data_IF_965647855094
#
_entry.id   IF_965647855094
#
_cell.length_a   1.000
_cell.length_b   1.000
_cell.length_c   1.000
_cell.angle_alpha   90.00
_cell.angle_beta   90.00
_cell.angle_gamma   90.00
#
_symmetry.space_group_name_H-M   'P 1'
#
loop_
_entity.id
_entity.type
_entity.pdbx_description
1 polymer ?
#
# COMPACT_ATOMS: atom_id res chain seq x y z
N UNK A 1 -8.82 23.98 -10.70
CA UNK A 1 -7.30 23.27 -11.32
C UNK A 1 -7.70 22.30 -12.19
N UNK A 2 -6.49 21.84 -12.98
CA UNK A 2 -6.76 21.11 -13.67
C UNK A 2 -6.26 19.88 -12.84
N UNK A 3 -6.84 18.20 -13.92
CA UNK A 3 -6.87 17.53 -13.03
C UNK A 3 -5.43 16.64 -13.09
N UNK A 4 -5.32 15.51 -12.39
CA UNK A 4 -3.57 15.11 -12.49
C UNK A 4 -3.96 13.87 -13.58
N UNK A 5 -2.72 13.97 -14.03
CA UNK A 5 -2.41 12.85 -15.19
C UNK A 5 -2.16 11.57 -14.17
N UNK A 6 -3.10 10.76 -14.64
CA UNK A 6 -3.06 9.61 -14.26
C UNK A 6 -2.38 8.42 -15.39
N UNK A 7 -1.15 8.03 -15.46
CA UNK A 7 -0.84 6.73 -16.23
C UNK A 7 -0.13 5.63 -15.39
N UNK A 8 -1.03 4.51 -15.76
CA UNK A 8 -0.84 3.26 -14.88
C UNK A 8 0.36 2.19 -15.37
N UNK A 9 0.57 2.41 -16.41
CA UNK A 9 1.86 1.41 -16.94
C UNK A 9 1.34 -0.07 -16.67
N UNK A 10 -0.38 -0.44 -16.83
CA UNK A 10 -0.38 -1.85 -16.62
C UNK A 10 0.05 -2.33 -18.08
N UNK A 11 0.88 -3.92 -18.13
CA UNK A 11 0.85 -4.54 -18.41
C UNK A 11 2.43 -4.03 -19.23
N UNK A 12 2.93 -2.94 -18.89
CA UNK A 12 4.41 -2.08 -19.60
C UNK A 12 5.67 -3.51 -19.71
N UNK A 13 5.54 -4.22 -18.50
CA UNK A 13 6.48 -5.50 -18.43
C UNK A 13 5.79 -6.66 -18.92
N UNK A 14 7.13 -7.47 -19.68
CA UNK A 14 6.39 -8.92 -20.20
C UNK A 14 5.80 -10.08 -18.44
N UNK A 15 6.65 -9.53 -17.71
CA UNK A 15 6.62 -10.59 -16.75
C UNK A 15 5.33 -9.95 -16.07
N UNK A 16 4.35 -9.34 -16.25
CA UNK A 16 2.50 -8.95 -16.13
C UNK A 16 2.34 -9.91 -16.44
N UNK A 17 2.50 -9.68 -18.14
CA UNK A 17 1.54 -10.48 -19.14
C UNK A 17 1.56 -11.90 -18.70
N UNK A 18 2.59 -13.16 -18.38
CA UNK A 18 3.32 -13.90 -18.05
C UNK A 18 2.58 -14.28 -16.55
N UNK A 19 2.43 -13.45 -15.32
CA UNK A 19 2.16 -14.09 -14.33
C UNK A 19 0.55 -14.13 -14.81
N UNK A 20 -0.15 -12.99 -15.26
CA UNK A 20 -1.64 -13.15 -14.75
C UNK A 20 -2.10 -14.21 -15.99
N UNK A 21 -1.50 -14.59 -16.91
CA UNK A 21 -2.08 -15.58 -18.53
C UNK A 21 -1.53 -17.09 -17.82
N UNK A 22 -1.01 -16.69 -16.32
CA UNK A 22 -0.71 -18.72 -16.10
C UNK A 22 -1.89 -18.18 -14.93
N UNK A 23 -2.01 -17.49 -14.29
CA UNK A 23 -2.89 -17.39 -13.13
C UNK A 23 -4.19 -17.43 -13.69
N UNK A 24 -4.75 -17.16 -14.66
CA UNK A 24 -6.08 -17.23 -15.54
C UNK A 24 -6.08 -18.44 -16.14
N UNK A 25 -4.91 -19.42 -16.72
CA UNK A 25 -5.14 -20.57 -16.79
C UNK A 25 -4.75 -21.70 -15.62
N UNK A 26 -4.49 -21.28 -14.28
CA UNK A 26 -4.41 -21.77 -13.35
C UNK A 26 -6.03 -21.95 -12.64
N UNK A 27 -6.75 -20.58 -12.82
CA UNK A 27 -7.62 -20.61 -12.05
C UNK A 27 -8.87 -21.43 -13.22
N UNK A 28 -8.84 -21.23 -13.96
CA UNK A 28 -9.43 -21.81 -15.52
C UNK A 28 -9.31 -23.48 -14.63
N UNK A 29 -8.40 -24.28 -15.04
CA UNK A 29 -8.17 -25.79 -14.80
C UNK A 29 -9.11 -25.82 -13.07
N UNK A 30 -8.54 -24.95 -12.00
CA UNK A 30 -9.61 -25.00 -10.79
C UNK A 30 -10.92 -25.25 -11.26
N UNK A 31 -11.53 -24.34 -11.42
CA UNK A 31 -13.02 -24.40 -11.84
C UNK A 31 -13.45 -25.50 -12.56
N UNK A 32 -12.70 -25.64 -13.87
CA UNK A 32 -13.23 -26.63 -14.93
C UNK A 32 -13.08 -27.79 -14.17
N UNK A 33 -11.88 -28.48 -13.54
CA UNK A 33 -11.57 -29.89 -13.70
C UNK A 33 -11.50 -29.50 -12.30
N UNK A 34 -11.71 -29.22 -11.25
CA UNK A 34 -11.92 -29.64 -10.36
C UNK A 34 -13.37 -30.22 -9.48
N UNK A 35 -12.62 -30.91 -8.05
CA UNK A 35 -14.00 -31.90 -8.20
C UNK A 35 -15.27 -31.50 -7.61
N UNK A 36 -14.86 -30.57 -7.01
CA UNK A 36 -15.77 -29.69 -6.38
C UNK A 36 -16.75 -28.55 -7.24
N UNK A 37 -15.91 -28.22 -8.15
CA UNK A 37 -16.10 -26.96 -8.88
C UNK A 37 -17.06 -27.33 -10.35
N UNK A 38 -16.21 -28.45 -11.05
CA UNK A 38 -16.58 -28.91 -12.42
C UNK A 38 -17.97 -29.25 -12.68
N UNK A 39 -18.88 -29.61 -11.74
CA UNK A 39 -20.08 -30.13 -12.13
C UNK A 39 -20.86 -28.94 -12.21
N UNK A 40 -20.53 -27.71 -11.22
CA UNK A 40 -21.61 -26.29 -11.23
C UNK A 40 -21.28 -24.98 -12.09
N UNK A 41 -20.31 -25.19 -12.50
CA UNK A 41 -19.35 -24.19 -13.49
C UNK A 41 -20.40 -24.91 -15.49
N UNK A 42 -20.58 -23.90 -15.44
CA UNK A 42 -21.68 -24.25 -16.92
C UNK A 42 -21.03 -23.34 -17.88
N UNK A 43 -19.78 -22.82 -17.75
CA UNK A 43 -19.07 -22.30 -18.73
C UNK A 43 -18.92 -20.74 -18.48
N UNK A 44 -18.20 -19.96 -19.44
CA UNK A 44 -17.70 -18.30 -19.15
C UNK A 44 -18.86 -17.79 -19.05
N UNK A 45 -18.95 -16.32 -18.24
CA UNK A 45 -20.23 -15.24 -18.70
C UNK A 45 -19.53 -14.22 -18.98
N UNK A 46 -19.96 -13.43 -19.90
CA UNK A 46 -21.02 -13.56 -20.36
C UNK A 46 -21.50 -15.00 -21.33
N UNK A 47 -22.21 -15.73 -21.48
CA UNK A 47 -22.67 -16.93 -22.29
C UNK A 47 -21.95 -17.15 -23.74
N UNK A 48 -21.79 -16.20 -24.27
CA UNK A 48 -21.34 -16.32 -25.37
C UNK A 48 -19.73 -16.11 -25.31
N UNK A 49 -19.03 -16.12 -24.34
CA UNK A 49 -17.66 -16.23 -24.17
C UNK A 49 -17.29 -17.40 -23.95
N UNK A 50 -15.92 -17.51 -24.89
CA UNK A 50 -15.06 -19.12 -24.75
C UNK A 50 -14.15 -19.22 -23.82
N UNK A 51 -14.00 -18.21 -23.16
CA UNK A 51 -12.20 -18.58 -22.45
C UNK A 51 -12.13 -19.60 -21.70
N UNK A 52 -13.39 -20.52 -21.03
CA UNK A 52 -13.46 -21.22 -20.41
C UNK A 52 -12.59 -22.25 -20.95
N UNK A 53 -12.78 -22.53 -22.41
CA UNK A 53 -12.29 -23.65 -23.45
C UNK A 53 -10.10 -23.50 -23.71
N UNK A 54 -10.12 -22.32 -23.27
CA UNK A 54 -8.35 -22.19 -23.24
C UNK A 54 -8.07 -23.11 -22.33
N UNK A 55 -6.76 -23.99 -22.50
CA UNK A 55 -6.16 -24.90 -22.11
C UNK A 55 -4.39 -24.47 -22.34
N UNK A 56 -4.20 -23.75 -22.77
CA UNK A 56 -2.83 -23.35 -22.48
C UNK A 56 -2.21 -21.51 -22.29
N UNK A 57 -1.23 -21.25 -21.78
CA UNK A 57 -0.93 -20.18 -21.09
C UNK A 57 -1.19 -18.85 -22.05
N UNK A 58 -0.56 -19.44 -22.97
CA UNK A 58 -0.81 -18.27 -24.48
C UNK A 58 -1.90 -18.06 -24.65
N UNK A 59 -3.01 -18.35 -25.03
CA UNK A 59 -4.24 -18.87 -25.04
C UNK A 59 -4.96 -17.55 -24.27
N UNK A 60 -4.45 -17.36 -22.95
CA UNK A 60 -5.25 -15.85 -21.96
C UNK A 60 -4.23 -14.64 -22.35
N UNK A 61 -3.03 -14.56 -22.99
CA UNK A 61 -2.57 -13.61 -22.87
C UNK A 61 -3.19 -12.31 -24.17
N UNK A 62 -4.07 -12.65 -24.85
CA UNK A 62 -4.70 -11.64 -25.35
C UNK A 62 -6.10 -11.35 -24.25
N UNK A 63 -6.58 -12.18 -23.98
CA UNK A 63 -7.53 -12.34 -22.76
C UNK A 63 -7.26 -11.09 -22.11
N UNK A 64 -6.09 -11.31 -21.49
CA UNK A 64 -5.12 -10.46 -20.17
C UNK A 64 -4.86 -8.87 -20.36
N UNK A 65 -4.52 -8.76 -21.47
CA UNK A 65 -4.84 -7.21 -22.68
C UNK A 65 -5.78 -6.37 -22.40
N UNK A 66 -6.68 -7.46 -23.07
CA UNK A 66 -8.27 -6.96 -23.08
C UNK A 66 -8.93 -6.24 -21.32
N UNK A 67 -8.49 -7.18 -20.74
CA UNK A 67 -9.49 -7.50 -19.25
C UNK A 67 -9.27 -7.38 -18.10
N UNK A 68 -7.32 -6.70 -18.50
CA UNK A 68 -7.26 -6.46 -16.98
C UNK A 68 -7.11 -4.66 -16.14
N UNK A 69 -7.30 -5.09 -15.11
CA UNK A 69 -8.44 -4.21 -14.51
C UNK A 69 -7.35 -3.68 -13.29
N UNK A 70 -7.65 -2.62 -12.27
CA UNK A 70 -6.93 -2.25 -11.13
C UNK A 70 -7.58 -3.00 -9.78
N UNK A 71 -7.20 -3.83 -9.05
CA UNK A 71 -7.98 -4.13 -7.89
C UNK A 71 -7.70 -3.08 -6.60
N UNK A 72 -7.64 -1.69 -7.25
CA UNK A 72 -7.57 -0.58 -6.08
C UNK A 72 -6.96 -0.51 -4.90
N UNK A 73 -5.57 -0.81 -5.39
CA UNK A 73 -4.56 -1.19 -4.37
C UNK A 73 -2.61 0.27 -4.81
N UNK A 74 -3.12 1.04 -5.50
CA UNK A 74 -2.36 2.19 -5.62
C UNK A 74 -1.54 2.03 -4.23
N UNK A 75 0.04 2.46 -4.24
CA UNK A 75 1.18 2.63 -3.58
C UNK A 75 2.52 3.24 -4.00
N UNK A 76 3.51 3.80 -2.84
CA UNK A 76 4.89 3.63 -3.67
C UNK A 76 5.08 5.16 -4.42
N UNK A 77 3.79 5.86 -4.56
CA UNK A 77 4.12 7.31 -5.30
C UNK A 77 5.35 8.52 -4.42
N UNK A 78 5.01 8.13 -2.75
CA UNK A 78 6.10 8.59 -2.01
C UNK A 78 7.06 7.50 -1.42
N UNK A 79 7.55 6.75 -1.98
CA UNK A 79 8.37 5.57 -1.18
C UNK A 79 9.13 6.55 -0.40
N UNK A 80 9.40 5.49 0.92
CA UNK A 80 10.34 5.72 1.76
C UNK A 80 11.51 4.93 1.06
N UNK A 81 12.93 5.35 1.59
CA UNK A 81 14.62 4.55 0.81
C UNK A 81 15.07 4.74 1.77
N UNK A 82 16.66 4.41 1.79
CA UNK A 82 17.69 4.62 2.78
C UNK A 82 18.46 5.78 1.77
N UNK A 83 19.32 6.23 2.58
CA UNK A 83 19.84 7.87 2.21
C UNK A 83 20.51 7.70 1.17
N UNK A 84 20.84 6.72 0.72
CA UNK A 84 21.49 7.08 -0.73
C UNK A 84 20.58 6.54 -1.86
N UNK A 85 19.73 6.08 -1.58
CA UNK A 85 18.23 5.75 -2.84
C UNK A 85 18.12 7.32 -3.47
N UNK A 86 18.27 7.45 -4.92
CA UNK A 86 18.04 8.59 -5.57
C UNK A 86 16.14 8.91 -5.69
N UNK A 87 15.74 7.60 -5.63
CA UNK A 87 14.20 7.77 -6.05
C UNK A 87 13.27 7.74 -4.13
N UNK A 88 14.00 7.36 -3.59
CA UNK A 88 13.30 8.03 -1.93
C UNK A 88 12.82 9.42 -1.84
N UNK A 89 11.73 9.33 -1.59
CA UNK A 89 10.64 11.03 -1.33
C UNK A 89 11.16 10.63 0.25
N UNK A 90 10.95 9.81 0.95
CA UNK A 90 11.07 9.79 2.31
C UNK A 90 11.72 8.96 3.08
N UNK A 91 12.05 9.31 4.73
CA UNK A 91 13.03 8.79 5.31
C UNK A 91 12.35 7.78 6.11
N UNK A 92 13.11 6.81 6.71
CA UNK A 92 12.59 5.87 7.75
C UNK A 92 11.54 6.33 8.65
N UNK A 93 11.75 7.75 9.10
CA UNK A 93 10.79 8.16 10.03
C UNK A 93 9.34 8.93 9.58
N UNK A 94 9.09 8.90 8.18
CA UNK A 94 8.20 9.12 7.04
C UNK A 94 8.18 10.93 6.57
N UNK A 95 9.28 11.24 6.80
CA UNK A 95 9.35 12.59 6.95
C UNK A 95 10.04 12.75 5.10
N UNK A 96 9.32 13.77 4.56
CA UNK A 96 9.79 14.57 3.50
C UNK A 96 10.87 15.13 3.30
N UNK A 97 11.85 14.50 2.70
CA UNK A 97 13.31 14.77 2.38
C UNK A 97 13.38 16.40 1.67
N UNK A 98 13.93 17.00 2.65
CA UNK A 98 14.33 18.26 2.61
C UNK A 98 13.54 19.63 2.97
N UNK A 99 12.31 19.14 3.70
CA UNK A 99 11.11 19.49 3.60
C UNK A 99 11.21 19.86 5.32
N UNK A 100 10.79 20.55 6.20
CA UNK A 100 10.67 20.47 7.47
C UNK A 100 9.30 20.33 7.79
N UNK A 101 9.41 19.27 9.07
CA UNK A 101 7.40 19.22 9.66
C UNK A 101 6.63 18.70 9.03
N UNK A 102 7.02 18.16 8.00
CA UNK A 102 5.75 17.66 6.99
C UNK A 102 6.35 15.74 6.76
N UNK A 103 5.36 15.36 7.20
CA UNK A 103 5.58 13.67 6.80
C UNK A 103 3.98 13.11 6.06
N UNK A 104 4.49 11.75 5.34
CA UNK A 104 3.66 11.41 4.68
C UNK A 104 2.97 9.89 5.34
N UNK A 105 1.61 9.76 5.82
CA UNK A 105 1.01 8.32 6.36
C UNK A 105 0.10 7.52 5.98
N UNK A 106 0.47 7.41 4.31
CA UNK A 106 -0.96 6.46 3.60
C UNK A 106 -0.12 5.57 2.66
N UNK A 107 -0.62 4.56 1.72
CA UNK A 107 -0.09 3.58 1.23
C UNK A 107 1.09 4.25 0.09
N UNK A 108 1.40 5.34 -0.21
CA UNK A 108 1.96 5.71 -0.92
C UNK A 108 3.40 5.57 -0.43
N UNK A 109 3.93 5.53 0.76
CA UNK A 109 5.18 5.74 1.66
C UNK A 109 5.83 4.12 1.23
N UNK A 110 4.94 3.44 0.42
CA UNK A 110 5.13 1.91 0.38
C UNK A 110 6.35 1.59 -0.61
N UNK A 111 7.91 1.53 -0.33
CA UNK A 111 8.36 0.89 -1.36
C UNK A 111 8.73 0.00 -2.50
N UNK A 112 7.99 -1.02 -1.69
CA UNK A 112 7.07 -2.36 -2.56
C UNK A 112 5.61 -2.32 -1.91
N UNK A 113 4.80 -2.61 -3.03
CA UNK A 113 3.44 -3.24 -2.50
C UNK A 113 3.49 -4.75 -2.07
N UNK A 114 2.43 -4.46 -0.73
CA UNK A 114 2.20 -5.83 -0.63
C UNK A 114 1.67 -6.84 -1.03
N UNK A 115 1.92 -8.08 -0.96
CA UNK A 115 0.81 -9.42 -1.41
C UNK A 115 -0.35 -9.43 -0.95
N UNK A 116 -1.35 -8.72 -0.75
CA UNK A 116 -2.70 -8.59 -0.44
C UNK A 116 -3.35 -7.64 -0.28
N UNK A 117 -4.54 -7.18 0.12
CA UNK A 117 -4.93 -6.28 0.44
C UNK A 117 -4.56 -4.86 1.12
N UNK A 118 -4.48 -3.64 0.68
CA UNK A 118 -3.57 -2.50 1.27
C UNK A 118 -4.34 -2.20 2.23
N UNK A 119 -5.54 -2.28 2.67
CA UNK A 119 -6.28 -2.10 4.04
C UNK A 119 -5.30 -2.12 5.45
N UNK A 120 -4.61 -3.60 5.31
CA UNK A 120 -3.79 -3.78 6.47
C UNK A 120 -2.67 -3.04 6.44
N UNK A 121 -1.54 -2.94 5.89
CA UNK A 121 -0.84 -2.06 5.59
C UNK A 121 -1.03 -0.21 5.66
N UNK A 122 -2.10 0.25 5.48
CA UNK A 122 -2.52 1.37 5.96
C UNK A 122 -3.00 1.90 7.18
N UNK A 123 -3.58 0.76 7.52
CA UNK A 123 -3.90 0.89 9.23
C UNK A 123 -2.63 0.63 10.34
N UNK A 124 -1.39 -0.18 9.64
CA UNK A 124 -0.25 -0.43 10.47
C UNK A 124 0.56 0.92 10.14
N UNK A 125 0.88 1.32 8.87
CA UNK A 125 1.40 3.03 8.69
C UNK A 125 0.98 4.09 9.74
N UNK A 126 -0.56 4.33 9.35
CA UNK A 126 -1.12 4.88 10.42
C UNK A 126 -0.55 4.97 12.06
N UNK A 127 -0.55 3.92 12.33
CA UNK A 127 -0.35 3.44 13.89
C UNK A 127 0.85 3.82 14.04
N UNK A 128 1.79 3.59 13.11
CA UNK A 128 3.43 3.54 13.39
C UNK A 128 3.32 5.23 13.33
N UNK A 129 2.61 6.28 11.98
CA UNK A 129 2.84 7.51 11.75
C UNK A 129 2.66 7.89 13.08
N UNK A 130 1.41 7.61 13.73
CA UNK A 130 1.25 8.44 15.30
C UNK A 130 1.98 7.69 16.76
N UNK A 131 2.51 6.77 16.77
CA UNK A 131 4.36 6.70 17.29
C UNK A 131 4.89 7.43 17.14
N UNK A 132 5.70 7.72 15.82
CA UNK A 132 6.74 8.73 15.15
C UNK A 132 6.04 10.04 15.54
N UNK A 133 5.24 10.53 15.55
CA UNK A 133 4.74 11.68 16.15
C UNK A 133 4.79 12.04 17.65
N UNK A 134 3.71 11.15 18.32
CA UNK A 134 3.95 11.60 19.35
C UNK A 134 5.68 10.97 19.86
N UNK A 135 6.07 10.59 19.94
CA UNK A 135 7.97 10.14 19.95
C UNK A 135 8.59 11.50 19.43
N UNK A 136 8.60 11.98 18.76
CA UNK A 136 9.22 13.09 18.34
C UNK A 136 8.38 14.48 19.09
N UNK A 137 7.31 14.58 19.50
CA UNK A 137 6.90 15.58 20.40
C UNK A 137 6.90 15.60 21.95
N UNK A 138 7.34 14.31 22.00
CA UNK A 138 8.03 13.93 23.31
C UNK A 138 9.98 14.58 23.35
N UNK A 139 10.91 13.89 22.36
CA UNK A 139 12.12 14.21 22.30
C UNK A 139 11.88 15.70 22.03
N UNK A 140 10.94 16.66 21.20
CA UNK A 140 11.17 17.99 21.46
C UNK A 140 10.91 18.48 22.25
N UNK A 141 10.23 17.88 23.24
CA UNK A 141 9.86 18.90 24.67
C UNK A 141 10.91 18.52 25.36
N UNK A 142 12.31 17.49 25.24
CA UNK A 142 13.24 17.53 25.91
C UNK A 142 14.10 18.74 25.99
N UNK A 143 13.93 19.76 24.70
CA UNK A 143 14.73 20.56 24.24
C UNK A 143 13.98 21.82 25.31
N UNK A 144 13.38 21.43 25.91
CA UNK A 144 12.40 23.12 26.28
C UNK A 144 13.54 23.09 27.50
N UNK A 145 13.70 24.51 27.87
CA UNK A 145 14.06 24.59 29.13
C UNK A 145 13.20 24.57 29.58
N UNK A 146 13.63 23.96 31.89
CA UNK A 146 12.46 24.21 32.98
C UNK A 146 12.01 25.19 32.89
N UNK A 147 10.34 25.24 33.05
CA UNK A 147 9.96 26.29 33.66
C UNK A 147 8.76 27.06 32.23
N UNK A 148 9.01 26.44 31.09
CA UNK A 148 8.00 26.38 30.25
C UNK A 148 6.63 25.64 30.35
N UNK A 149 5.83 26.20 30.44
CA UNK A 149 4.38 25.83 30.41
C UNK A 149 3.74 25.72 29.14
N UNK A 150 3.53 24.64 28.39
CA UNK A 150 2.71 24.29 27.59
C UNK A 150 1.38 23.99 28.14
N UNK A 151 0.29 24.86 27.52
CA UNK A 151 -1.42 24.79 27.47
C UNK A 151 -1.58 24.15 26.62
N UNK A 152 -1.84 22.57 26.85
CA UNK A 152 -2.42 22.12 25.52
C UNK A 152 -3.96 21.50 26.13
N UNK A 153 -5.01 21.72 24.92
CA UNK A 153 -6.57 21.71 25.63
C UNK A 153 -7.25 20.58 26.77
N UNK A 154 -7.82 21.24 27.53
CA UNK A 154 -8.38 20.36 28.53
C UNK A 154 -7.94 18.84 29.06
N UNK A 155 -6.71 18.91 29.02
CA UNK A 155 -5.97 17.89 30.39
C UNK A 155 -4.31 18.73 30.88
N UNK A 156 -4.73 18.47 32.31
CA UNK A 156 -3.06 18.53 32.71
C UNK A 156 -2.52 17.09 32.26
N UNK A 157 -1.17 16.96 31.85
CA UNK A 157 -0.66 16.04 31.74
C UNK A 157 0.96 16.28 32.41
N UNK A 158 1.38 15.43 33.54
CA UNK A 158 2.66 16.01 34.34
C UNK A 158 3.75 14.94 33.54
N UNK A 159 5.32 15.05 33.13
CA UNK A 159 6.04 14.68 32.64
C UNK A 159 6.98 14.76 34.25
N UNK A 160 7.17 13.34 34.62
CA UNK A 160 7.56 13.16 35.77
C UNK A 160 9.47 13.08 35.34
N UNK A 161 10.10 13.51 36.66
CA UNK A 161 11.36 13.84 36.68
C UNK A 161 12.28 13.29 35.37
N UNK A 162 11.83 11.92 35.34
CA UNK A 162 12.30 11.22 34.25
C UNK A 162 12.35 10.69 32.65
N UNK A 163 11.12 12.01 32.07
CA UNK A 163 10.80 11.80 30.66
C UNK A 163 9.49 11.22 30.87
N UNK A 164 9.14 10.72 31.03
CA UNK A 164 7.70 9.75 31.20
C UNK A 164 6.51 10.29 31.50
N UNK A 165 5.51 10.31 30.12
CA UNK A 165 4.68 10.78 30.30
C UNK A 165 3.56 9.70 31.06
N UNK A 166 3.02 10.16 32.32
CA UNK A 166 2.21 9.78 33.44
C UNK A 166 0.55 10.37 32.73
N UNK A 167 -0.08 8.82 32.07
CA UNK A 167 -1.09 9.35 32.07
C UNK A 167 -2.23 9.25 33.04
N UNK A 168 -2.46 10.17 33.96
CA UNK A 168 -3.49 9.91 34.93
C UNK A 168 -5.10 10.78 34.41
#
# INVERSE_FOLDING_TARGET
MENPVVDHKYLSEDLDILVLSEACKFANEIITQGKATKSIFHGSWPADLTHHKHTRREDWEPYVRDNATTCYHPGGTCKMGTNDDPMAVLDAELRVRGVKGLRVADTSVMPLLNQGHTQMPAYAIGEKAADLIKGSFLTLNEDIPAGVKMTMGSGSQSVNGNGILVLT
#
